data_IF_537472295064
#
_entry.id   IF_537472295064
#
_cell.length_a   1.000
_cell.length_b   1.000
_cell.length_c   1.000
_cell.angle_alpha   90.00
_cell.angle_beta   90.00
_cell.angle_gamma   90.00
#
_symmetry.space_group_name_H-M   'P 1'
#
loop_
_entity.id
_entity.type
_entity.pdbx_description
1 polymer ?
#
# COMPACT_ATOMS: atom_id res chain seq x y z
N UNK A 1 -2.47 -16.11 -3.85
CA UNK A 1 -2.94 -14.52 -3.66
C UNK A 1 -3.73 -14.27 -2.73
N UNK A 2 -4.15 -15.48 -2.21
CA UNK A 2 -5.11 -14.92 -0.68
C UNK A 2 -4.36 -14.04 0.23
N UNK A 3 -2.86 -14.39 0.21
CA UNK A 3 -2.17 -12.75 1.32
C UNK A 3 -1.67 -12.10 0.81
N UNK A 4 -2.46 -11.36 -0.02
CA UNK A 4 -1.74 -9.91 -0.66
C UNK A 4 -3.20 -8.92 -0.28
N UNK A 5 -2.51 -7.44 -0.53
CA UNK A 5 -3.48 -6.48 -0.73
C UNK A 5 -2.81 -5.65 -1.85
N UNK A 6 -3.58 -4.74 -2.39
CA UNK A 6 -3.57 -4.05 -3.49
C UNK A 6 -4.01 -1.97 -2.62
N UNK A 7 -2.29 -1.36 -2.51
CA UNK A 7 -2.75 0.02 -1.80
C UNK A 7 -2.20 0.86 -2.53
N UNK A 8 -2.77 2.44 -2.41
CA UNK A 8 -1.82 3.56 -2.98
C UNK A 8 -1.01 3.86 -1.85
N UNK A 9 0.56 4.42 -2.24
CA UNK A 9 1.06 5.25 -1.54
C UNK A 9 0.14 6.65 -0.88
N UNK A 10 -0.27 6.89 0.27
CA UNK A 10 -0.72 8.31 1.10
C UNK A 10 -0.08 8.44 1.83
N UNK A 11 0.66 9.90 1.69
CA UNK A 11 1.33 10.67 3.18
C UNK A 11 0.22 11.74 3.30
N UNK A 12 0.31 11.77 4.88
CA UNK A 12 -0.16 13.30 5.42
C UNK A 12 0.67 13.97 6.21
N UNK A 13 2.54 13.26 6.13
CA UNK A 13 3.25 13.67 6.65
C UNK A 13 4.19 13.60 5.98
N UNK A 14 5.28 14.44 5.92
CA UNK A 14 6.33 14.87 5.03
C UNK A 14 7.52 14.03 5.59
N UNK A 15 8.01 13.79 6.89
CA UNK A 15 8.91 13.10 7.07
C UNK A 15 8.83 11.50 7.53
N UNK A 16 7.67 11.09 7.20
CA UNK A 16 7.30 9.76 6.94
C UNK A 16 7.54 9.79 5.41
N UNK A 17 6.53 10.62 4.54
CA UNK A 17 6.83 10.35 3.20
C UNK A 17 8.50 10.39 2.57
N UNK A 18 9.51 11.11 3.09
CA UNK A 18 11.15 11.42 3.01
C UNK A 18 11.67 9.55 3.61
N UNK A 19 11.39 9.32 4.41
CA UNK A 19 11.67 8.19 5.41
C UNK A 19 11.55 6.82 4.46
N UNK A 20 10.07 6.91 4.36
CA UNK A 20 9.54 5.68 2.56
C UNK A 20 10.36 5.89 1.81
N UNK A 21 10.45 6.62 0.76
CA UNK A 21 11.14 6.93 -0.01
C UNK A 21 12.75 6.52 -0.16
N UNK A 22 13.62 7.38 0.75
CA UNK A 22 14.54 6.82 1.11
C UNK A 22 14.67 5.69 1.30
N UNK A 23 14.08 4.55 2.02
CA UNK A 23 13.72 2.94 2.33
C UNK A 23 13.49 2.52 0.65
N UNK A 24 12.96 2.92 0.15
CA UNK A 24 12.32 2.14 -1.52
C UNK A 24 13.40 2.56 -2.52
N UNK A 25 14.33 3.58 -1.75
CA UNK A 25 15.43 4.61 -3.36
C UNK A 25 16.63 2.72 -2.25
N UNK A 26 16.46 2.21 -1.42
CA UNK A 26 17.58 1.66 -0.61
C UNK A 26 17.24 0.30 -1.18
N UNK A 27 16.75 -0.32 -1.35
CA UNK A 27 15.84 -1.71 -1.52
C UNK A 27 15.64 -1.79 -3.42
N UNK A 28 16.08 -0.88 -3.78
CA UNK A 28 16.14 -0.86 -5.67
C UNK A 28 14.45 -1.31 -5.51
N UNK A 29 13.13 -0.49 -5.08
CA UNK A 29 12.08 -0.82 -5.65
C UNK A 29 11.29 0.53 -5.76
N UNK A 30 12.48 1.66 -5.67
CA UNK A 30 12.18 2.97 -5.65
C UNK A 30 12.08 3.60 -7.18
N UNK A 31 10.81 4.36 -7.54
CA UNK A 31 11.02 4.68 -8.78
C UNK A 31 11.71 5.87 -9.37
N UNK A 32 12.03 6.44 -10.50
CA UNK A 32 12.95 7.16 -10.85
C UNK A 32 13.03 8.94 -10.75
N UNK A 33 11.44 8.87 -10.53
CA UNK A 33 11.01 10.33 -10.14
C UNK A 33 11.28 10.55 -8.45
N UNK A 34 11.45 9.56 -7.63
CA UNK A 34 11.92 10.18 -6.44
C UNK A 34 13.02 10.69 -6.38
N UNK A 35 14.12 10.64 -7.29
CA UNK A 35 15.31 11.24 -7.07
C UNK A 35 15.18 12.78 -8.02
N UNK A 36 14.05 13.37 -7.83
CA UNK A 36 13.77 15.01 -8.15
C UNK A 36 13.58 15.38 -6.92
N UNK A 37 14.52 16.44 -6.86
CA UNK A 37 14.53 17.63 -5.09
C UNK A 37 13.14 18.04 -5.12
N UNK A 38 12.32 18.33 -6.36
CA UNK A 38 11.12 19.46 -6.18
C UNK A 38 9.86 18.15 -6.18
N UNK A 39 10.19 16.93 -5.43
CA UNK A 39 9.00 16.15 -5.90
C UNK A 39 7.59 16.57 -4.41
N UNK A 40 6.32 16.87 -4.74
CA UNK A 40 5.52 16.60 -4.47
C UNK A 40 4.59 15.16 -3.50
N UNK A 41 5.36 14.85 -2.27
CA UNK A 41 5.17 13.92 -1.77
C UNK A 41 3.60 14.06 -1.89
N UNK A 42 2.77 14.72 -1.03
CA UNK A 42 1.33 14.68 -1.37
C UNK A 42 0.58 14.70 -2.47
N UNK A 43 1.36 13.98 -3.63
CA UNK A 43 0.70 13.67 -4.74
C UNK A 43 1.17 12.39 -5.38
N UNK A 44 2.14 11.64 -4.83
CA UNK A 44 2.21 10.50 -5.06
C UNK A 44 1.04 9.76 -5.11
N UNK A 45 1.14 8.89 -6.35
CA UNK A 45 -0.04 7.56 -6.62
C UNK A 45 0.52 6.29 -6.82
N UNK A 46 1.30 6.43 -6.40
CA UNK A 46 2.19 4.88 -7.03
C UNK A 46 1.17 3.88 -6.06
N UNK A 47 1.09 2.46 -6.62
CA UNK A 47 0.04 1.70 -6.14
C UNK A 47 1.14 0.35 -6.02
N UNK A 48 1.06 -0.47 -4.83
CA UNK A 48 1.65 -0.96 -5.20
C UNK A 48 0.83 -2.90 -4.48
N UNK A 49 1.31 -3.78 -4.46
CA UNK A 49 0.79 -5.07 -4.15
C UNK A 49 1.57 -5.48 -2.86
N UNK A 50 0.91 -5.78 -1.92
CA UNK A 50 1.92 -6.15 -0.46
C UNK A 50 1.32 -7.67 -0.11
N UNK A 51 2.39 -9.04 -0.11
CA UNK A 51 2.14 -9.88 -0.35
C UNK A 51 2.87 -10.32 0.99
N UNK A 52 2.39 -10.75 1.80
CA UNK A 52 2.54 -11.36 3.54
C UNK A 52 2.62 -13.26 3.44
N UNK A 53 3.74 -13.00 4.40
CA UNK A 53 3.66 -14.06 4.97
C UNK A 53 2.02 -15.06 5.27
N UNK A 54 1.83 -14.60 6.16
CA UNK A 54 0.29 -14.73 6.43
C UNK A 54 -0.62 -13.25 6.57
N UNK A 55 -1.76 -13.31 6.02
CA UNK A 55 -2.09 -11.87 5.96
C UNK A 55 -3.06 -11.41 7.18
N UNK A 56 -2.67 -10.51 7.43
CA UNK A 56 -3.31 -9.74 9.06
C UNK A 56 -4.67 -10.14 8.88
N UNK A 57 -5.05 -10.72 10.22
CA UNK A 57 -6.52 -10.68 10.42
C UNK A 57 -7.47 -9.47 9.92
N UNK A 58 -6.77 -8.08 9.99
CA UNK A 58 -7.58 -7.22 9.91
C UNK A 58 -8.25 -7.10 8.28
N UNK A 59 -7.50 -7.61 7.43
CA UNK A 59 -7.62 -7.45 6.51
C UNK A 59 -8.68 -8.71 5.76
N UNK A 60 -8.51 -9.74 6.35
CA UNK A 60 -9.53 -10.74 5.75
C UNK A 60 -10.42 -10.70 6.51
N UNK A 61 -10.68 -9.64 7.37
CA UNK A 61 -12.10 -9.37 7.98
C UNK A 61 -12.72 -7.98 7.07
N UNK A 62 -12.14 -7.04 6.55
CA UNK A 62 -12.59 -6.01 5.65
C UNK A 62 -12.77 -6.85 4.40
N UNK A 63 -11.86 -7.68 3.54
CA UNK A 63 -12.23 -8.30 2.64
C UNK A 63 -13.75 -9.16 2.79
N UNK A 64 -14.08 -10.08 4.00
CA UNK A 64 -15.17 -10.07 4.53
C UNK A 64 -16.51 -9.63 3.91
N UNK A 65 -15.82 -8.30 4.92
CA UNK A 65 -17.37 -7.07 4.66
C UNK A 65 -17.16 -6.42 3.30
N UNK A 66 -16.55 -6.60 1.92
CA UNK A 66 -16.72 -5.78 1.08
C UNK A 66 -16.46 -4.46 0.96
N UNK A 67 -15.39 -3.96 2.27
CA UNK A 67 -15.10 -2.89 2.92
C UNK A 67 -14.54 -1.89 1.40
N UNK A 68 -13.77 -2.04 0.48
CA UNK A 68 -13.10 -1.39 -0.40
C UNK A 68 -14.38 -0.96 -1.68
N UNK A 69 -15.71 -1.86 -1.71
CA UNK A 69 -16.33 -1.62 -2.18
C UNK A 69 -17.75 -0.79 -1.85
N UNK A 70 -17.62 -0.86 -0.34
CA UNK A 70 -18.78 0.40 0.55
C UNK A 70 -17.65 1.98 0.48
N UNK A 71 -17.07 2.29 -0.55
CA UNK A 71 -16.15 3.36 -0.08
C UNK A 71 -15.14 3.80 0.95
N UNK A 72 -14.70 2.54 1.34
CA UNK A 72 -13.24 2.25 2.37
C UNK A 72 -12.37 2.58 1.67
N UNK A 73 -11.05 3.06 2.10
CA UNK A 73 -9.72 3.14 1.88
C UNK A 73 -8.75 2.70 2.48
N UNK A 74 -7.99 1.79 2.23
CA UNK A 74 -6.54 1.61 2.58
C UNK A 74 -5.27 1.68 1.91
N UNK A 75 -4.68 2.80 2.45
CA UNK A 75 -3.05 3.28 1.97
C UNK A 75 -2.48 2.94 2.98
N UNK A 76 -1.15 3.24 2.48
CA UNK A 76 0.21 2.76 2.59
C UNK A 76 0.49 4.14 2.83
N UNK A 77 0.45 4.46 4.16
CA UNK A 77 0.75 5.74 4.98
C UNK A 77 2.80 5.59 5.48
N UNK A 78 3.35 4.81 5.26
CA UNK A 78 4.53 4.71 5.61
C UNK A 78 5.09 3.49 5.14
N UNK A 79 6.68 3.37 4.60
CA UNK A 79 7.32 1.72 4.53
C UNK A 79 8.68 2.41 4.89
N UNK A 80 9.18 1.29 5.91
CA UNK A 80 10.77 1.36 6.73
C UNK A 80 10.50 -0.30 7.10
N UNK A 81 12.24 0.07 7.44
CA UNK A 81 12.63 -0.88 7.73
C UNK A 81 11.85 -1.89 9.40
N UNK A 82 11.09 -1.01 10.45
CA UNK A 82 10.12 -2.01 10.60
C UNK A 82 9.37 -2.71 10.07
N UNK A 83 8.52 -1.98 9.14
CA UNK A 83 7.34 -2.72 9.15
C UNK A 83 6.58 -1.33 7.48
N UNK A 84 5.16 -2.08 7.35
CA UNK A 84 4.24 -0.90 6.63
C UNK A 84 3.09 -0.53 7.72
N UNK A 85 2.78 0.63 7.41
CA UNK A 85 1.83 1.35 8.09
C UNK A 85 0.79 1.36 7.02
N UNK A 86 -0.40 1.19 7.21
CA UNK A 86 -1.54 0.87 6.72
C UNK A 86 -2.26 2.19 7.42
N UNK A 87 -3.02 3.11 6.82
CA UNK A 87 -4.46 3.83 6.89
C UNK A 87 -5.82 3.59 6.48
N UNK A 88 -6.62 3.06 7.43
CA UNK A 88 -7.91 2.35 6.88
C UNK A 88 -8.96 3.41 7.00
N UNK A 89 -9.96 3.74 6.29
CA UNK A 89 -10.80 4.60 6.60
C UNK A 89 -11.94 4.18 6.24
N UNK A 90 -12.87 4.31 6.77
CA UNK A 90 -14.08 3.67 5.92
C UNK A 90 -15.54 4.54 6.79
N UNK A 91 -16.55 4.89 6.17
CA UNK A 91 -17.83 5.20 6.71
C UNK A 91 -18.59 5.00 7.77
N UNK A 92 -18.75 3.52 8.00
CA UNK A 92 -19.28 3.55 9.37
C UNK A 92 -18.28 2.63 10.41
N UNK A 93 -17.00 2.57 9.73
CA UNK A 93 -15.87 2.03 10.73
C UNK A 93 -15.34 2.69 11.33
N UNK A 94 -15.19 4.18 10.84
CA UNK A 94 -13.95 4.97 11.64
C UNK A 94 -12.65 5.31 10.54
N UNK A 95 -11.61 5.80 11.38
CA UNK A 95 -10.51 5.66 10.96
C UNK A 95 -9.80 5.00 11.78
N UNK A 96 -8.22 4.30 11.25
CA UNK A 96 -7.45 3.94 11.88
C UNK A 96 -6.17 3.21 11.19
N UNK A 97 -5.03 2.69 11.89
CA UNK A 97 -3.78 3.05 11.74
C UNK A 97 -3.90 1.15 12.34
N UNK A 98 -2.91 0.54 11.09
CA UNK A 98 -1.79 -0.63 11.47
C UNK A 98 -0.67 -1.15 10.95
N UNK A 99 0.31 -1.07 11.95
CA UNK A 99 1.59 -1.76 11.52
C UNK A 99 1.79 -2.90 11.40
N UNK A 100 2.22 -3.26 10.06
CA UNK A 100 2.67 -5.18 9.77
C UNK A 100 3.78 -5.01 9.77
N UNK A 101 4.54 -5.85 10.61
CA UNK A 101 5.99 -5.82 10.92
C UNK A 101 6.68 -6.30 9.14
N UNK A 102 7.98 -5.98 9.34
CA UNK A 102 8.72 -6.63 7.94
C UNK A 102 9.03 -8.13 8.10
N UNK A 103 8.83 -8.21 8.84
CA UNK A 103 9.11 -9.96 9.05
C UNK A 103 7.68 -10.76 8.33
N UNK A 104 6.81 -9.99 8.80
CA UNK A 104 5.55 -10.98 7.90
C UNK A 104 5.31 -10.66 6.80
N UNK A 105 6.07 -9.50 6.00
CA UNK A 105 5.83 -9.39 4.47
C UNK A 105 6.91 -9.87 3.89
N UNK A 106 6.38 -10.61 2.61
CA UNK A 106 6.73 -12.01 1.51
C UNK A 106 7.50 -10.89 0.48
N UNK A 107 6.71 -10.12 0.33
CA UNK A 107 7.44 -8.96 -0.96
C UNK A 107 6.57 -7.74 -1.41
N UNK A 108 6.89 -6.57 -1.86
CA UNK A 108 6.38 -5.69 -1.99
C UNK A 108 6.81 -5.21 -3.56
N UNK A 109 5.81 -5.09 -4.58
CA UNK A 109 5.59 -4.90 -6.10
C UNK A 109 5.07 -3.57 -6.32
N UNK A 110 5.76 -3.24 -7.02
CA UNK A 110 5.19 -1.70 -7.95
C UNK A 110 4.67 -2.22 -8.98
N UNK A 111 3.41 -1.41 -9.17
CA UNK A 111 2.57 -1.52 -10.53
C UNK A 111 1.81 -0.07 -11.17
N UNK A 112 2.52 -0.19 -12.09
CA UNK A 112 2.58 0.60 -12.83
C UNK A 112 0.76 0.83 -13.22
N UNK A 113 0.26 2.10 -13.48
CA UNK A 113 -0.91 2.13 -13.95
C UNK A 113 -1.89 1.23 -14.81
N UNK A 114 -0.30 1.01 -16.27
CA UNK A 114 -1.13 0.32 -17.01
C UNK A 114 -1.02 -0.93 -16.83
N UNK A 115 -0.63 -1.62 -15.97
CA UNK A 115 -0.93 -3.28 -15.07
C UNK A 115 -1.61 -3.42 -14.40
N UNK A 116 -2.50 -2.19 -13.57
CA UNK A 116 -3.67 -2.08 -12.70
C UNK A 116 -5.02 -2.88 -13.86
N UNK A 117 -4.87 -2.78 -15.17
CA UNK A 117 -6.17 -3.14 -15.80
C UNK A 117 -5.99 -3.96 -16.48
N UNK A 118 -4.66 -4.67 -16.74
CA UNK A 118 -4.40 -6.26 -16.86
C UNK A 118 -4.78 -6.94 -16.10
N UNK A 119 -4.26 -6.77 -14.58
CA UNK A 119 -4.55 -7.38 -13.27
C UNK A 119 -5.98 -7.60 -13.06
N UNK A 120 -6.84 -6.41 -13.18
CA UNK A 120 -8.04 -5.53 -12.68
C UNK A 120 -8.87 -7.33 -13.53
N UNK A 121 -8.70 -6.87 -15.06
CA UNK A 121 -9.11 -7.78 -16.23
C UNK A 121 -9.00 -9.24 -15.65
N UNK A 122 -7.42 -9.61 -15.31
CA UNK A 122 -7.46 -11.05 -15.17
C UNK A 122 -8.44 -11.72 -13.94
N UNK A 123 -8.29 -10.71 -12.66
CA UNK A 123 -9.32 -10.48 -11.49
C UNK A 123 -10.59 -11.25 -12.00
N UNK A 124 -11.53 -9.83 -12.52
CA UNK A 124 -13.12 -10.70 -13.19
C UNK A 124 -13.31 -11.55 -13.75
N UNK A 125 -12.42 -11.99 -14.00
CA UNK A 125 -12.69 -13.01 -15.38
C UNK A 125 -12.62 -14.71 -14.85
N UNK A 126 -12.50 -14.59 -13.71
CA UNK A 126 -12.85 -15.82 -12.98
C UNK A 126 -14.21 -15.71 -11.87
#
# INVERSE_FOLDING_TARGET
>A
MENSIECRLSFSDERLAKETIEYLMNTGIGHDKYKDDNINYYKLDDIYIIEFKEKPFIFKMLEYNNFTDNKGSIDISHIGDIGISFYIAGPDMGDGCILVPMSNINCIHTIKNEQIDEYTRWRNKE
#
